data_IF_642922153211
#
_entry.id   IF_642922153211
#
_cell.length_a   1.000
_cell.length_b   1.000
_cell.length_c   1.000
_cell.angle_alpha   90.00
_cell.angle_beta   90.00
_cell.angle_gamma   90.00
#
_symmetry.space_group_name_H-M   'P 1'
#
loop_
_entity.id
_entity.type
_entity.pdbx_description
1 polymer ?
#
# COMPACT_ATOMS: atom_id res chain seq x y z
N UNK A 1 -37.09 -3.34 -4.36
CA UNK A 1 -36.49 -2.05 -3.94
C UNK A 1 -35.60 -2.35 -2.46
N UNK A 2 -35.97 -2.84 -1.96
CA UNK A 2 -35.27 -3.28 -0.57
C UNK A 2 -33.65 -3.80 -0.10
N UNK A 3 -33.57 -5.26 -1.32
CA UNK A 3 -32.54 -5.77 -1.51
C UNK A 3 -31.37 -5.05 -2.47
N UNK A 4 -31.60 -4.11 -2.72
CA UNK A 4 -30.66 -3.16 -3.69
C UNK A 4 -30.29 -2.57 -2.71
N UNK A 5 -31.24 -1.90 -2.01
CA UNK A 5 -30.44 -1.03 -1.09
C UNK A 5 -29.43 -1.36 -0.13
N UNK A 6 -29.81 -2.67 0.59
CA UNK A 6 -28.89 -3.66 1.42
C UNK A 6 -27.90 -4.06 0.84
N UNK A 7 -27.40 -4.31 -0.47
CA UNK A 7 -26.15 -4.83 -1.23
C UNK A 7 -25.42 -3.19 -1.59
N UNK A 8 -26.22 -1.89 -1.79
CA UNK A 8 -25.83 -0.69 -2.04
C UNK A 8 -25.25 0.12 -0.59
N UNK A 9 -25.37 -0.52 0.84
CA UNK A 9 -24.65 -0.21 1.90
C UNK A 9 -23.64 -1.07 2.26
N UNK A 10 -23.81 -2.35 1.86
CA UNK A 10 -22.76 -3.53 2.50
C UNK A 10 -21.41 -3.29 1.56
N UNK A 11 -21.31 -3.10 0.49
CA UNK A 11 -20.41 -2.94 -0.47
C UNK A 11 -19.13 -1.89 -0.10
N UNK A 12 -19.56 -0.46 0.23
CA UNK A 12 -18.97 0.30 0.98
C UNK A 12 -18.33 0.20 2.05
N UNK A 13 -19.46 -0.21 2.77
CA UNK A 13 -18.93 -1.23 4.01
C UNK A 13 -17.29 -1.93 4.23
N UNK A 14 -18.29 -2.70 3.39
CA UNK A 14 -16.97 -3.89 3.38
C UNK A 14 -15.39 -3.41 2.39
N UNK A 15 -15.92 -2.68 1.81
CA UNK A 15 -14.54 -2.02 0.88
C UNK A 15 -13.84 -1.26 1.87
N UNK A 16 -14.70 -0.42 2.78
CA UNK A 16 -13.81 0.30 4.08
C UNK A 16 -13.07 -0.06 5.10
N UNK A 17 -13.88 -1.36 5.55
CA UNK A 17 -12.81 -2.26 6.50
C UNK A 17 -11.82 -3.30 5.85
N UNK A 18 -12.03 -3.84 4.28
CA UNK A 18 -10.63 -3.97 3.68
C UNK A 18 -9.60 -3.22 4.10
N UNK A 19 -10.03 -1.66 3.58
CA UNK A 19 -9.09 -0.67 3.50
C UNK A 19 -8.27 -0.59 5.01
N UNK A 20 -9.03 -0.54 5.70
CA UNK A 20 -8.62 0.13 7.50
C UNK A 20 -7.91 -1.65 7.82
N UNK A 21 -8.26 -2.50 7.38
CA UNK A 21 -7.57 -3.47 7.93
C UNK A 21 -6.03 -3.83 7.13
N UNK A 22 -5.96 -4.04 6.10
CA UNK A 22 -4.76 -3.59 4.91
C UNK A 22 -4.13 -2.15 5.95
N UNK A 23 -4.69 -0.90 5.88
CA UNK A 23 -3.59 0.24 6.52
C UNK A 23 -2.99 -0.70 8.37
N UNK A 24 -3.85 -1.16 8.33
CA UNK A 24 -3.65 -1.74 9.99
C UNK A 24 -2.53 -2.72 9.86
N UNK A 25 -2.33 -3.41 8.88
CA UNK A 25 -1.04 -4.74 8.42
C UNK A 25 -0.31 -4.04 8.39
N UNK A 26 0.14 -2.81 7.50
CA UNK A 26 1.01 -2.22 6.95
C UNK A 26 1.97 -1.94 8.26
N UNK A 27 0.84 -0.95 9.37
CA UNK A 27 1.52 -0.50 9.94
C UNK A 27 2.37 -0.96 11.24
N UNK A 28 1.96 -2.44 11.43
CA UNK A 28 2.42 -3.73 11.99
C UNK A 28 4.24 -3.84 11.65
N UNK A 29 3.58 -4.11 10.51
CA UNK A 29 4.72 -4.73 9.53
C UNK A 29 5.64 -3.16 10.11
N UNK A 30 5.51 -1.90 9.71
CA UNK A 30 6.31 -0.98 9.55
C UNK A 30 6.91 -0.89 11.42
N UNK A 31 6.37 -0.82 12.09
CA UNK A 31 6.49 -1.11 13.29
C UNK A 31 7.77 -2.30 13.66
N UNK A 32 7.21 -3.29 13.09
CA UNK A 32 8.35 -4.62 13.35
C UNK A 32 9.08 -4.82 12.67
N UNK A 33 9.43 -4.04 11.36
CA UNK A 33 10.81 -3.43 10.67
C UNK A 33 11.48 -2.63 11.88
N UNK A 34 11.12 -1.44 12.59
CA UNK A 34 11.46 -0.77 12.94
C UNK A 34 12.15 -0.90 14.30
N UNK A 35 11.65 -1.77 14.83
CA UNK A 35 11.68 -2.34 16.29
C UNK A 35 12.91 -3.91 16.34
N UNK A 36 12.60 -4.31 15.31
CA UNK A 36 13.54 -5.67 15.16
C UNK A 36 13.86 -5.95 13.63
N UNK A 37 14.84 -5.10 13.00
CA UNK A 37 15.28 -5.25 11.70
C UNK A 37 15.94 -6.58 11.75
N UNK A 38 16.81 -6.82 12.40
CA UNK A 38 17.12 -8.46 12.33
C UNK A 38 16.30 -9.61 11.92
N UNK A 39 15.12 -9.39 12.49
CA UNK A 39 13.88 -9.99 11.90
C UNK A 39 13.42 -10.45 10.67
N UNK A 40 13.01 -9.12 10.16
CA UNK A 40 12.82 -8.96 8.72
C UNK A 40 14.06 -9.93 7.65
N UNK A 41 15.32 -9.12 7.89
CA UNK A 41 16.57 -9.47 7.53
C UNK A 41 16.90 -11.46 7.48
N UNK A 42 16.42 -11.59 8.38
CA UNK A 42 16.36 -13.17 9.21
C UNK A 42 15.70 -13.64 7.41
N UNK A 43 14.28 -13.84 7.09
CA UNK A 43 13.56 -13.88 6.33
C UNK A 43 14.03 -14.12 4.77
N UNK A 44 15.51 -13.51 4.41
CA UNK A 44 16.02 -13.27 3.49
C UNK A 44 17.37 -14.29 3.87
N UNK A 45 18.18 -14.24 4.68
CA UNK A 45 19.18 -14.92 5.34
C UNK A 45 19.04 -16.28 4.59
N UNK A 46 17.98 -17.27 4.55
CA UNK A 46 18.10 -18.57 4.48
C UNK A 46 17.90 -18.38 2.81
N UNK A 47 17.81 -17.59 1.76
CA UNK A 47 17.62 -17.84 0.58
C UNK A 47 19.06 -17.69 0.17
N UNK A 48 19.46 -18.42 -0.38
CA UNK A 48 20.74 -18.68 -1.11
C UNK A 48 20.84 -17.78 -2.57
N UNK A 49 20.36 -16.65 -2.24
CA UNK A 49 21.16 -15.40 -3.33
C UNK A 49 22.61 -15.19 -3.29
N UNK A 50 23.24 -16.58 -4.89
CA UNK A 50 24.48 -15.35 -4.66
C UNK A 50 24.13 -14.15 -4.96
N UNK A 51 25.53 -13.59 -5.02
CA UNK A 51 25.69 -12.01 -3.77
C UNK A 51 25.48 -11.66 -5.62
N UNK A 52 24.49 -10.54 -5.79
CA UNK A 52 24.13 -10.00 -6.82
C UNK A 52 25.29 -9.15 -7.72
N UNK A 53 25.73 -10.29 -8.88
CA UNK A 53 26.42 -9.67 -9.78
C UNK A 53 26.62 -8.13 -10.12
N UNK A 54 25.30 -7.97 -10.45
CA UNK A 54 25.58 -6.47 -10.79
C UNK A 54 24.07 -6.20 -10.75
N UNK A 55 23.64 -5.05 -10.21
CA UNK A 55 22.26 -4.03 -10.17
C UNK A 55 22.42 -2.94 -12.05
N UNK A 56 21.32 -3.26 -12.29
CA UNK A 56 20.94 -2.00 -13.29
C UNK A 56 19.84 -0.72 -13.03
N UNK A 57 20.25 0.12 -12.64
CA UNK A 57 19.47 1.19 -12.16
C UNK A 57 19.52 2.49 -13.02
N UNK A 58 18.76 2.96 -13.62
CA UNK A 58 18.99 4.42 -14.09
C UNK A 58 20.06 4.46 -14.92
N UNK A 59 19.98 3.78 -16.17
CA UNK A 59 20.65 3.30 -16.46
C UNK A 59 22.15 3.22 -16.35
N UNK A 60 23.02 3.15 -15.05
CA UNK A 60 24.20 2.70 -14.67
C UNK A 60 23.79 1.32 -13.98
N UNK A 61 25.10 0.62 -14.19
CA UNK A 61 25.58 -0.25 -13.68
C UNK A 61 25.99 -0.54 -12.50
N UNK A 62 25.41 -1.19 -11.17
CA UNK A 62 26.57 -1.29 -9.99
C UNK A 62 27.15 -2.50 -10.05
N UNK A 63 28.19 -2.72 -9.74
CA UNK A 63 28.80 -3.95 -8.77
C UNK A 63 29.35 -3.91 -7.94
N UNK A 64 29.72 -3.58 -7.60
CA UNK A 64 29.67 -3.12 -5.84
C UNK A 64 28.76 -3.14 -5.34
N UNK A 65 28.78 -4.54 -4.08
CA UNK A 65 27.72 -4.37 -3.15
C UNK A 65 27.21 -3.30 -2.25
N UNK A 66 28.03 -2.49 -1.95
CA UNK A 66 27.87 -1.28 -1.48
C UNK A 66 27.27 -0.46 -2.04
N UNK A 67 27.65 0.05 -3.72
CA UNK A 67 26.91 1.00 -4.76
C UNK A 67 25.82 0.39 -4.73
N UNK A 68 25.58 -0.91 -4.93
CA UNK A 68 23.94 -1.47 -4.57
C UNK A 68 23.13 -1.34 -3.78
N UNK A 69 24.05 -1.34 -2.46
CA UNK A 69 23.06 -1.25 -1.45
C UNK A 69 22.74 0.36 -1.57
N UNK A 70 23.24 1.97 -1.55
CA UNK A 70 23.47 2.53 -2.08
C UNK A 70 22.20 3.00 -2.97
N UNK A 71 22.20 2.40 -3.92
CA UNK A 71 21.33 3.16 -4.96
C UNK A 71 19.93 2.32 -4.54
N UNK A 72 19.90 0.42 -4.06
CA UNK A 72 18.73 0.72 -3.30
C UNK A 72 17.99 1.24 -1.92
N UNK A 73 19.16 2.03 -1.47
CA UNK A 73 18.65 2.78 -0.43
C UNK A 73 18.06 4.55 -0.71
N UNK A 74 18.74 4.54 -1.70
CA UNK A 74 18.10 5.72 -2.45
C UNK A 74 17.16 5.84 -2.95
N UNK A 75 16.76 4.47 -3.94
CA UNK A 75 15.46 4.62 -4.43
C UNK A 75 14.07 4.04 -3.42
N UNK A 76 14.80 3.69 -2.63
CA UNK A 76 13.74 2.91 -1.63
C UNK A 76 13.06 4.35 -0.79
N UNK A 77 13.93 4.83 -0.45
CA UNK A 77 13.54 6.23 0.52
C UNK A 77 12.75 7.48 -0.53
N UNK A 78 13.12 7.00 -1.76
CA UNK A 78 12.22 7.86 -2.51
C UNK A 78 10.82 7.50 -2.88
N UNK A 79 10.23 6.15 -2.69
CA UNK A 79 9.25 5.55 -3.05
C UNK A 79 8.59 5.26 -1.52
N UNK A 80 9.25 5.36 -0.63
CA UNK A 80 8.93 4.88 0.49
C UNK A 80 7.87 6.54 0.71
N UNK A 81 6.75 5.98 1.52
CA UNK A 81 6.19 7.17 1.98
C UNK A 81 5.41 6.61 3.60
N UNK A 82 6.16 7.63 4.57
CA UNK A 82 5.55 6.62 5.65
C UNK A 82 4.37 7.29 5.80
N UNK A 83 3.27 6.65 6.17
CA UNK A 83 1.90 6.69 6.47
C UNK A 83 1.92 8.05 8.06
N UNK A 84 2.34 8.96 7.77
CA UNK A 84 2.35 9.79 8.51
C UNK A 84 1.00 10.51 8.89
N UNK A 85 -0.32 10.58 8.19
CA UNK A 85 -1.68 11.28 8.36
C UNK A 85 -2.32 10.44 7.80
N UNK A 86 -3.11 9.65 8.32
CA UNK A 86 -4.77 9.75 8.62
C UNK A 86 -4.97 10.51 10.05
N UNK A 87 -5.55 11.67 9.02
CA UNK A 87 -6.45 12.33 9.88
C UNK A 87 -7.55 11.34 9.63
N UNK A 88 -8.34 11.41 11.24
CA UNK A 88 -9.31 10.08 11.24
C UNK A 88 -10.91 10.47 10.53
N UNK A 89 -10.68 11.21 9.32
CA UNK A 89 -11.52 12.11 8.32
C UNK A 89 -11.47 11.64 7.09
N UNK A 90 -10.81 10.61 6.79
CA UNK A 90 -10.79 10.24 5.46
C UNK A 90 -12.31 9.18 4.89
N UNK A 91 -13.18 10.10 5.34
CA UNK A 91 -14.45 9.94 5.10
C UNK A 91 -14.40 9.38 3.78
N UNK A 92 -14.48 8.12 3.46
CA UNK A 92 -15.03 8.14 1.98
C UNK A 92 -15.61 8.96 1.24
N UNK A 93 -15.15 10.21 1.02
CA UNK A 93 -16.41 11.08 0.18
C UNK A 93 -16.49 10.14 -1.01
N UNK A 94 -17.46 8.87 -1.53
CA UNK A 94 -18.06 8.70 -2.48
C UNK A 94 -18.92 9.93 -3.39
N UNK A 95 -18.69 10.61 -4.23
CA UNK A 95 -19.19 11.38 -4.85
C UNK A 95 -20.00 10.24 -6.09
N UNK A 96 -20.75 9.84 -5.29
CA UNK A 96 -21.86 8.63 -5.92
C UNK A 96 -23.12 9.34 -5.91
N UNK A 97 -23.48 10.80 -5.27
CA UNK A 97 -24.49 11.76 -5.72
C UNK A 97 -24.71 12.49 -6.89
N UNK A 98 -24.02 12.59 -7.91
CA UNK A 98 -24.10 13.01 -8.70
C UNK A 98 -25.18 12.31 -10.14
N UNK A 99 -24.90 11.17 -10.17
CA UNK A 99 -25.56 10.09 -11.28
C UNK A 99 -27.02 9.81 -11.27
N UNK A 100 -27.74 10.07 -10.35
CA UNK A 100 -29.34 9.82 -9.92
C UNK A 100 -30.28 10.94 -10.47
N UNK A 101 -29.51 12.06 -10.68
CA UNK A 101 -30.67 13.54 -11.18
C UNK A 101 -31.07 12.84 -12.39
N UNK A 102 -32.43 12.45 -12.82
CA UNK A 102 -33.79 12.22 -13.65
C UNK A 102 -33.19 10.73 -14.49
N UNK A 103 -34.61 10.17 -13.70
CA UNK A 103 -35.41 9.59 -14.62
C UNK A 103 -36.46 9.75 -14.43
N UNK A 104 -37.16 11.36 -14.70
CA UNK A 104 -38.14 11.66 -14.89
C UNK A 104 -39.83 10.54 -15.54
N UNK A 105 -39.89 10.14 -14.96
CA UNK A 105 -41.37 9.25 -15.25
C UNK A 105 -42.13 10.31 -16.18
N UNK A 106 -41.65 9.56 -17.54
CA UNK A 106 -42.87 10.03 -18.67
C UNK A 106 -44.20 9.42 -18.13
N UNK A 107 -45.17 10.43 -18.74
CA UNK A 107 -46.66 9.36 -18.36
C UNK A 107 -46.94 9.27 -20.03
#
# INVERSE_FOLDING_TARGET
>A
MRNACIITIRLPSVKHNIQKDYNTHLRYMENDLVSDPMRFWSYFKNKNINSLDSLFYNNVRYNNDGDIANAFADYFSSVFKPITDFDGNDECKNDCVSDLVKIENVT
#
